data_IF_835925679193
#
_entry.id   IF_835925679193
#
_cell.length_a   1.000
_cell.length_b   1.000
_cell.length_c   1.000
_cell.angle_alpha   90.00
_cell.angle_beta   90.00
_cell.angle_gamma   90.00
#
_symmetry.space_group_name_H-M   'P 1'
#
loop_
_entity.id
_entity.type
_entity.pdbx_description
1 polymer ?
#
# COMPACT_ATOMS: atom_id res chain seq x y z
N UNK A 1 12.03 -5.85 1.43
CA UNK A 1 13.56 -6.34 2.12
C UNK A 1 14.54 -5.38 1.37
N UNK A 2 15.44 -5.05 2.62
CA UNK A 2 16.54 -4.32 2.35
C UNK A 2 17.11 -4.45 0.88
N UNK A 3 17.47 -3.53 -0.05
CA UNK A 3 17.79 -3.65 -1.18
C UNK A 3 17.08 -4.03 -2.71
N UNK A 4 15.47 -4.66 -2.04
CA UNK A 4 14.17 -5.11 -2.83
C UNK A 4 13.96 -3.85 -3.44
N UNK A 5 13.12 -3.80 -4.50
CA UNK A 5 12.57 -3.00 -5.20
C UNK A 5 11.04 -2.73 -4.52
N UNK A 6 10.45 -1.65 -4.93
CA UNK A 6 9.17 -1.27 -4.59
C UNK A 6 8.43 -2.49 -5.40
N UNK A 7 7.38 -2.65 -4.66
CA UNK A 7 6.22 -3.64 -4.84
C UNK A 7 5.06 -2.89 -4.57
N UNK A 8 3.78 -2.95 -5.80
CA UNK A 8 2.85 -2.26 -5.04
C UNK A 8 1.46 -3.27 -4.47
N UNK A 9 1.07 -2.99 -3.47
CA UNK A 9 0.30 -4.13 -2.77
C UNK A 9 -1.29 -3.89 -3.49
N UNK A 10 -1.66 -2.87 -3.61
CA UNK A 10 -2.87 -2.54 -3.90
C UNK A 10 -3.53 -0.98 -4.15
N UNK A 11 -4.51 -0.96 -4.90
CA UNK A 11 -4.80 1.02 -4.96
C UNK A 11 -6.20 0.95 -4.66
N UNK A 12 -6.54 2.04 -4.04
CA UNK A 12 -8.10 2.19 -3.33
C UNK A 12 -8.45 3.49 -4.29
N UNK A 13 -9.02 3.35 -5.21
CA UNK A 13 -10.29 4.77 -5.73
C UNK A 13 -11.14 5.36 -4.94
N UNK A 14 -11.21 6.38 -4.80
CA UNK A 14 -12.54 7.05 -3.73
C UNK A 14 -14.09 6.17 -4.77
N UNK A 15 -15.06 5.60 -3.91
CA UNK A 15 -16.12 5.07 -4.54
C UNK A 15 -15.80 3.43 -5.84
N UNK A 16 -14.58 3.15 -5.40
CA UNK A 16 -14.52 1.87 -6.06
C UNK A 16 -14.15 0.75 -5.50
N UNK A 17 -14.55 -0.24 -5.75
CA UNK A 17 -13.13 -1.97 -5.01
C UNK A 17 -12.11 -1.35 -5.56
N UNK A 18 -11.52 -1.48 -3.86
CA UNK A 18 -9.77 -1.93 -4.48
C UNK A 18 -8.88 -3.06 -5.60
N UNK A 19 -8.00 -2.68 -5.89
CA UNK A 19 -7.49 -3.37 -6.86
C UNK A 19 -5.95 -3.64 -6.08
N UNK A 20 -5.60 -5.56 -6.32
CA UNK A 20 -4.52 -5.85 -5.62
C UNK A 20 -3.53 -6.26 -6.70
N UNK A 21 -2.28 -6.49 -6.48
CA UNK A 21 -1.15 -6.91 -7.26
C UNK A 21 -0.95 -8.27 -7.22
N UNK A 22 -0.31 -9.07 -7.84
CA UNK A 22 -0.26 -10.25 -8.21
C UNK A 22 0.45 -11.13 -6.40
N UNK A 23 -0.50 -11.85 -5.93
CA UNK A 23 0.17 -12.71 -4.87
C UNK A 23 -0.13 -11.40 -2.74
N UNK A 24 -0.41 -10.89 -3.45
CA UNK A 24 -1.80 -9.69 -2.45
C UNK A 24 -2.77 -10.03 -2.61
N UNK A 25 -3.49 -10.07 -1.20
CA UNK A 25 -4.86 -10.31 -0.81
C UNK A 25 -5.40 -9.28 0.17
N UNK A 26 -6.70 -9.21 0.02
CA UNK A 26 -7.19 -8.14 0.83
C UNK A 26 -7.55 -8.47 2.20
N UNK A 27 -7.71 -10.24 2.56
CA UNK A 27 -7.56 -10.49 3.95
C UNK A 27 -6.37 -10.23 4.46
N UNK A 28 -5.56 -10.16 4.00
CA UNK A 28 -3.81 -9.63 4.64
C UNK A 28 -3.79 -8.32 4.47
N UNK A 29 -4.26 -7.50 3.47
CA UNK A 29 -3.91 -5.97 3.27
C UNK A 29 -5.46 -5.82 3.04
N UNK A 30 -6.34 -5.25 4.23
CA UNK A 30 -7.28 -4.48 3.65
C UNK A 30 -7.10 -2.89 3.57
N UNK A 31 -7.49 -2.46 2.29
CA UNK A 31 -7.39 -0.90 1.91
C UNK A 31 -8.60 -0.07 1.68
N UNK A 32 -8.72 1.46 2.21
CA UNK A 32 -9.75 1.85 2.20
C UNK A 32 -9.63 2.98 1.81
N UNK A 33 -10.35 3.81 0.81
CA UNK A 33 -10.31 5.36 0.60
C UNK A 33 -11.50 6.01 0.64
N UNK A 34 -11.56 6.28 1.76
CA UNK A 34 -13.25 7.09 2.10
C UNK A 34 -13.17 8.26 1.46
N UNK A 35 -11.79 9.17 1.31
CA UNK A 35 -11.81 10.34 0.50
C UNK A 35 -10.73 10.68 -0.53
N UNK A 36 -10.04 11.79 -0.78
CA UNK A 36 -10.13 12.15 -2.02
C UNK A 36 -8.60 12.62 -0.94
N UNK A 37 -8.41 12.91 0.43
CA UNK A 37 -7.00 13.49 1.01
C UNK A 37 -6.63 12.38 2.15
N UNK A 38 -7.27 11.19 1.79
CA UNK A 38 -6.93 10.21 3.38
C UNK A 38 -7.14 8.53 2.49
N UNK A 39 -6.34 7.97 2.96
CA UNK A 39 -6.40 6.23 2.56
C UNK A 39 -5.93 5.76 3.81
N UNK A 40 -6.41 4.33 4.13
CA UNK A 40 -5.92 3.53 5.07
C UNK A 40 -5.44 2.21 4.43
N UNK A 41 -4.30 1.38 4.95
CA UNK A 41 -3.72 0.15 5.03
C UNK A 41 -3.43 -0.68 5.92
N UNK A 42 -4.12 -1.56 6.32
CA UNK A 42 -4.08 -2.41 7.38
C UNK A 42 -3.55 -3.82 6.97
N UNK A 43 -2.03 -3.96 7.86
CA UNK A 43 -2.07 -5.17 7.29
C UNK A 43 -2.18 -6.45 8.54
N UNK A 44 -2.68 -7.08 8.39
CA UNK A 44 -3.35 -8.09 9.12
C UNK A 44 -2.80 -9.74 9.53
N UNK A 45 -2.66 -9.95 10.40
CA UNK A 45 -2.73 -11.66 10.53
C UNK A 45 -0.69 -11.23 10.52
N UNK A 46 0.16 -10.54 11.26
CA UNK A 46 1.19 -9.73 10.65
C UNK A 46 2.19 -11.27 10.70
N UNK A 47 3.32 -11.45 10.01
CA UNK A 47 4.44 -11.73 10.24
C UNK A 47 5.84 -11.57 10.32
N UNK A 48 7.23 -11.98 10.52
CA UNK A 48 8.41 -11.63 10.19
C UNK A 48 8.33 -11.22 8.97
N UNK A 49 8.21 -11.65 8.37
CA UNK A 49 8.40 -11.33 6.11
C UNK A 49 7.33 -10.20 5.89
N UNK A 50 6.10 -9.81 6.19
CA UNK A 50 5.61 -8.05 6.56
C UNK A 50 6.58 -7.27 6.75
N UNK A 51 7.70 -7.35 7.60
CA UNK A 51 8.78 -6.12 8.24
C UNK A 51 9.23 -5.64 6.74
N UNK A 52 9.01 -4.57 6.48
CA UNK A 52 9.07 -3.49 5.63
C UNK A 52 9.39 -1.99 5.85
N UNK A 53 9.08 -1.44 4.67
CA UNK A 53 9.13 0.04 4.50
C UNK A 53 7.73 0.08 3.98
N UNK A 54 6.66 0.21 4.31
CA UNK A 54 5.04 0.71 3.47
C UNK A 54 5.48 2.23 2.91
N UNK A 55 4.86 2.41 2.05
CA UNK A 55 5.01 3.63 1.25
C UNK A 55 3.85 3.72 1.12
N UNK A 56 3.28 5.51 1.16
CA UNK A 56 1.88 5.19 0.67
C UNK A 56 2.32 6.62 -0.45
N UNK A 57 1.49 5.82 -1.69
CA UNK A 57 1.58 6.75 -3.06
C UNK A 57 0.31 7.19 -3.66
N UNK A 58 0.40 8.75 -4.13
CA UNK A 58 -0.60 8.89 -5.33
C UNK A 58 -0.60 9.16 -6.23
N UNK A 59 -1.36 9.23 -7.50
CA UNK A 59 -1.32 9.05 -9.07
C UNK A 59 -2.69 9.57 -9.10
N UNK A 60 -2.69 11.45 -10.15
CA UNK A 60 -3.87 11.64 -10.12
C UNK A 60 -4.04 11.16 -11.65
N UNK A 61 -5.48 10.35 -11.77
CA UNK A 61 -6.01 10.24 -12.98
C UNK A 61 -6.50 11.19 -13.73
N UNK A 62 -5.93 11.77 -15.21
CA UNK A 62 -6.40 12.47 -16.41
C UNK A 62 -5.37 12.96 -16.61
N UNK A 63 -4.02 13.19 -16.37
CA UNK A 63 -2.62 13.57 -17.07
C UNK A 63 -1.83 12.97 -16.95
N UNK A 64 -1.81 13.02 -18.50
CA UNK A 64 -1.07 11.93 -19.38
C UNK A 64 0.17 12.17 -18.82
N UNK A 65 1.42 11.21 -18.48
CA UNK A 65 2.57 10.95 -17.96
C UNK A 65 2.75 11.61 -16.33
N UNK A 66 1.50 11.45 -15.55
CA UNK A 66 1.84 11.83 -13.87
C UNK A 66 2.42 10.67 -13.25
N UNK A 67 3.57 11.60 -12.38
CA UNK A 67 4.68 10.70 -11.32
C UNK A 67 3.87 10.80 -10.34
N UNK A 68 3.94 9.39 -9.84
CA UNK A 68 3.81 8.63 -8.27
C UNK A 68 4.45 9.88 -7.35
N UNK A 69 3.54 10.30 -6.84
CA UNK A 69 4.10 11.09 -5.63
C UNK A 69 4.38 10.56 -4.00
N UNK A 70 5.09 10.09 -3.41
CA UNK A 70 5.61 9.17 -2.47
C UNK A 70 5.44 10.07 -0.85
N UNK A 71 4.68 9.10 -0.05
CA UNK A 71 4.82 9.71 1.25
C UNK A 71 6.62 9.48 1.89
N UNK A 72 6.60 10.24 3.53
CA UNK A 72 8.06 9.38 4.00
C UNK A 72 8.07 8.17 4.39
N UNK A 73 6.96 7.22 4.24
CA UNK A 73 6.76 6.01 4.67
C UNK A 73 6.70 5.86 5.74
N UNK A 74 6.53 4.31 6.23
CA UNK A 74 6.55 3.79 7.62
C UNK A 74 7.13 2.40 7.69
N UNK A 75 8.10 2.44 8.24
CA UNK A 75 8.67 1.36 8.76
C UNK A 75 7.88 0.42 9.90
N UNK A 76 7.32 -0.99 9.64
CA UNK A 76 7.31 -1.80 10.25
C UNK A 76 7.87 -2.71 10.09
N UNK A 77 8.18 -3.19 11.63
CA UNK A 77 9.02 -4.36 12.17
C UNK A 77 8.18 -5.08 12.94
N UNK A 78 7.82 -6.59 12.56
CA UNK A 78 7.41 -7.72 13.39
C UNK A 78 8.44 -8.40 13.91
N UNK A 79 8.34 -8.98 15.44
CA UNK A 79 9.47 -9.59 15.85
C UNK A 79 8.68 -10.93 15.97
N UNK A 80 9.62 -11.93 15.54
CA UNK A 80 9.18 -13.09 15.77
C UNK A 80 9.45 -13.30 17.12
N UNK A 81 8.33 -14.68 17.60
CA UNK A 81 8.18 -15.01 19.24
C UNK A 81 9.94 -15.82 19.73
#
# INVERSE_FOLDING_TARGET
>A
QPGQSLTLIATANQGSEATYESGFVIDKFPISRPNLTFSTLTVSNMSPEDSSIYLCSVQVMGAVNTEAFFGQGTRLTVVGK
#
